data_IF_111148440083
#
_entry.id   IF_111148440083
#
_cell.length_a   1.000
_cell.length_b   1.000
_cell.length_c   1.000
_cell.angle_alpha   90.00
_cell.angle_beta   90.00
_cell.angle_gamma   90.00
#
_symmetry.space_group_name_H-M   'P 1'
#
loop_
_entity.id
_entity.type
_entity.pdbx_description
1 polymer ?
#
# COMPACT_ATOMS: atom_id res chain seq x y z
N UNK A 1 34.41 -1.51 43.19
CA UNK A 1 34.26 -0.60 41.49
C UNK A 1 34.22 0.30 41.75
N UNK A 2 34.62 1.56 41.25
CA UNK A 2 34.36 2.99 41.13
C UNK A 2 33.25 3.36 40.81
N UNK A 3 32.09 4.16 41.43
CA UNK A 3 30.96 4.47 40.91
C UNK A 3 30.91 5.33 39.58
N UNK A 4 31.89 6.19 39.45
CA UNK A 4 32.34 6.85 37.95
C UNK A 4 32.42 5.99 36.65
N UNK A 5 32.95 4.75 36.89
CA UNK A 5 33.56 3.32 36.28
C UNK A 5 32.28 3.05 35.67
N UNK A 6 31.57 2.69 36.91
CA UNK A 6 29.89 1.47 36.83
C UNK A 6 29.04 2.91 35.45
N UNK A 7 28.99 3.67 36.25
CA UNK A 7 28.13 4.75 35.08
C UNK A 7 28.61 4.97 33.95
N UNK A 8 29.78 5.10 33.48
CA UNK A 8 30.64 4.83 32.05
C UNK A 8 30.07 3.59 31.25
N UNK A 9 30.15 2.34 32.03
CA UNK A 9 29.75 1.14 31.41
C UNK A 9 28.48 0.98 31.11
N UNK A 10 27.48 1.70 32.13
CA UNK A 10 25.95 1.59 31.86
C UNK A 10 25.81 2.71 30.79
N UNK A 11 26.56 3.65 30.67
CA UNK A 11 26.02 4.34 29.69
C UNK A 11 26.45 4.22 28.07
N UNK A 12 27.79 3.22 28.06
CA UNK A 12 28.00 2.49 26.71
C UNK A 12 27.23 1.51 26.22
N UNK A 13 26.77 0.87 27.19
CA UNK A 13 26.40 -0.76 26.83
C UNK A 13 24.68 -0.15 26.92
N UNK A 14 23.68 1.16 26.96
CA UNK A 14 22.61 1.51 26.81
C UNK A 14 23.18 2.11 25.59
N UNK A 15 23.99 2.48 24.58
CA UNK A 15 24.35 3.22 23.81
C UNK A 15 24.75 1.89 22.26
N UNK A 16 24.94 1.09 22.85
CA UNK A 16 25.28 -0.01 21.83
C UNK A 16 23.94 -0.92 21.43
N UNK A 17 23.35 -1.10 22.70
CA UNK A 17 21.54 -1.66 22.78
C UNK A 17 21.02 -0.62 21.51
N UNK A 18 21.14 0.53 22.16
CA UNK A 18 20.21 1.76 21.12
C UNK A 18 20.51 1.27 19.65
N UNK A 19 22.23 1.03 19.36
CA UNK A 19 22.39 1.19 18.21
C UNK A 19 21.79 -0.24 17.18
N UNK A 20 21.88 -1.17 18.33
CA UNK A 20 21.86 -2.79 17.63
C UNK A 20 20.38 -2.92 17.30
N UNK A 21 19.20 -2.12 18.59
CA UNK A 21 17.69 -1.65 18.16
C UNK A 21 17.65 -0.89 16.67
N UNK A 22 18.23 0.00 16.70
CA UNK A 22 18.19 0.80 14.98
C UNK A 22 18.74 -0.04 14.06
N UNK A 23 19.96 -1.15 14.20
CA UNK A 23 20.02 -1.57 12.93
C UNK A 23 19.19 -2.79 13.02
N UNK A 24 18.68 -3.84 14.12
CA UNK A 24 17.38 -4.74 13.65
C UNK A 24 15.78 -4.12 13.17
N UNK A 25 15.88 -3.40 13.74
CA UNK A 25 14.75 -2.91 13.39
C UNK A 25 14.58 -1.30 13.03
N UNK A 26 15.09 -1.30 11.47
CA UNK A 26 15.17 0.08 10.60
C UNK A 26 13.55 0.74 10.61
N UNK A 27 13.69 2.06 11.03
CA UNK A 27 12.51 2.69 11.46
C UNK A 27 11.60 2.79 9.65
N UNK A 28 10.57 1.88 9.32
CA UNK A 28 9.95 2.18 8.32
C UNK A 28 9.35 3.73 7.66
N UNK A 29 9.64 3.93 6.50
CA UNK A 29 9.65 4.81 6.09
C UNK A 29 8.05 5.52 5.91
N UNK A 30 7.34 5.61 7.07
CA UNK A 30 5.86 6.34 6.03
C UNK A 30 6.40 7.47 5.55
N UNK A 31 6.23 7.69 4.05
CA UNK A 31 6.00 8.86 3.26
C UNK A 31 5.25 9.40 3.33
N UNK A 32 4.81 10.46 4.65
CA UNK A 32 3.64 11.31 4.95
C UNK A 32 4.05 12.42 3.88
N UNK A 33 3.43 11.96 2.89
CA UNK A 33 3.16 12.78 1.85
C UNK A 33 1.25 12.98 2.04
N UNK A 34 0.90 13.30 2.95
CA UNK A 34 -0.78 13.84 2.55
C UNK A 34 -0.95 14.81 1.77
N UNK A 35 -0.38 14.38 0.54
CA UNK A 35 -1.67 14.92 -0.66
C UNK A 35 -3.09 14.33 -0.13
N UNK A 36 -3.62 15.29 0.51
CA UNK A 36 -4.98 15.58 0.57
C UNK A 36 -5.36 15.12 -1.07
N UNK A 37 -6.46 14.34 -1.05
CA UNK A 37 -7.00 13.41 -1.99
C UNK A 37 -7.85 14.19 -2.86
N UNK A 38 -7.78 15.22 -3.36
CA UNK A 38 -8.39 16.34 -3.76
C UNK A 38 -9.27 15.79 -4.77
N UNK A 39 -10.30 15.09 -4.84
CA UNK A 39 -11.15 14.60 -5.60
C UNK A 39 -11.10 12.75 -5.78
N UNK A 40 -10.42 12.25 -4.58
CA UNK A 40 -10.76 10.19 -4.74
C UNK A 40 -11.46 10.49 -3.50
N UNK A 41 -12.89 10.21 -3.60
CA UNK A 41 -13.51 9.57 -1.88
C UNK A 41 -13.41 8.03 -1.81
N UNK A 42 -12.40 7.99 -0.85
CA UNK A 42 -12.19 6.50 -0.49
C UNK A 42 -13.22 5.48 -0.43
N UNK A 43 -14.39 5.93 0.26
CA UNK A 43 -15.55 5.61 1.21
C UNK A 43 -17.20 5.15 0.10
N UNK A 44 -16.51 5.62 -1.55
CA UNK A 44 -18.07 5.21 -2.23
C UNK A 44 -18.26 3.45 -1.73
N UNK A 45 -19.25 3.45 -1.07
CA UNK A 45 -19.56 1.85 -1.82
C UNK A 45 -21.20 1.90 -2.37
N UNK A 46 -21.54 0.50 -3.39
CA UNK A 46 -20.46 -1.19 -3.25
C UNK A 46 -19.13 -0.61 -3.68
N UNK A 47 -18.29 -1.62 -3.48
CA UNK A 47 -17.40 -2.03 -4.25
C UNK A 47 -17.32 -3.08 -5.21
N UNK A 48 -17.54 -2.72 -6.32
CA UNK A 48 -17.86 -3.45 -7.69
C UNK A 48 -16.58 -3.91 -8.30
N UNK A 49 -16.27 -5.42 -8.31
CA UNK A 49 -15.20 -5.77 -8.90
C UNK A 49 -15.43 -5.92 -10.62
N UNK A 50 -14.58 -5.84 -11.36
CA UNK A 50 -14.98 -6.08 -12.47
C UNK A 50 -14.63 -7.89 -12.94
N UNK A 51 -15.05 -8.43 -14.04
CA UNK A 51 -14.59 -9.71 -14.68
C UNK A 51 -12.85 -9.90 -14.43
N UNK A 52 -12.25 -8.45 -14.74
CA UNK A 52 -10.61 -8.58 -15.32
C UNK A 52 -9.74 -8.64 -14.03
N UNK A 53 -10.56 -7.75 -12.80
CA UNK A 53 -10.06 -7.37 -11.83
C UNK A 53 -10.70 -9.31 -10.67
N UNK A 54 -11.56 -9.43 -11.13
CA UNK A 54 -11.87 -10.96 -10.43
C UNK A 54 -10.26 -12.03 -10.72
N UNK A 55 -10.62 -12.11 -11.93
CA UNK A 55 -9.48 -12.68 -12.68
C UNK A 55 -8.19 -12.82 -12.39
N UNK A 56 -7.81 -11.47 -12.15
CA UNK A 56 -6.45 -10.91 -11.69
C UNK A 56 -5.96 -11.13 -10.54
N UNK A 57 -7.60 -10.97 -9.78
CA UNK A 57 -7.28 -11.67 -8.08
C UNK A 57 -6.73 -12.92 -8.09
N UNK A 58 -7.64 -13.78 -8.68
CA UNK A 58 -6.94 -15.13 -8.47
C UNK A 58 -5.77 -15.42 -8.80
N UNK A 59 -5.44 -15.09 -10.60
CA UNK A 59 -3.53 -15.62 -10.47
C UNK A 59 -2.46 -15.08 -9.66
N UNK A 60 -2.89 -13.26 -8.47
CA UNK A 60 -2.02 -13.03 -7.97
C UNK A 60 -2.41 -13.14 -6.73
N UNK A 61 -3.11 -14.17 -5.79
CA UNK A 61 -3.46 -14.26 -4.94
C UNK A 61 -4.06 -12.98 -3.82
N UNK A 62 -4.67 -12.08 -4.55
CA UNK A 62 -5.31 -10.85 -4.16
C UNK A 62 -6.38 -11.21 -3.87
N UNK A 63 -6.80 -10.91 -2.43
CA UNK A 63 -7.73 -11.02 -1.94
C UNK A 63 -8.72 -9.89 -1.65
N UNK A 64 -10.25 -9.96 -1.31
CA UNK A 64 -10.90 -8.63 -1.20
C UNK A 64 -10.36 -7.94 0.14
N UNK A 65 -9.59 -7.87 1.31
CA UNK A 65 -9.69 -7.20 2.41
C UNK A 65 -8.36 -6.46 1.96
N UNK A 66 -7.11 -7.31 1.07
CA UNK A 66 -6.10 -6.27 0.64
C UNK A 66 -6.49 -5.29 -0.43
N UNK A 67 -7.38 -5.26 -1.13
CA UNK A 67 -8.25 -4.72 -2.12
C UNK A 67 -8.75 -3.27 -0.81
N UNK A 68 -9.13 -3.81 -0.54
CA UNK A 68 -9.61 -2.39 1.09
C UNK A 68 -8.82 -2.32 1.31
N UNK A 69 -8.02 -2.67 1.97
CA UNK A 69 -6.49 -1.95 2.80
C UNK A 69 -6.16 -1.24 1.74
N UNK A 70 -5.87 -1.94 0.32
CA UNK A 70 -4.80 -0.75 -0.22
C UNK A 70 -5.88 0.69 -0.72
N UNK A 71 -7.48 0.42 -0.93
CA UNK A 71 -8.59 1.53 -1.08
C UNK A 71 -8.57 2.63 0.05
N UNK A 72 -8.40 1.88 1.51
CA UNK A 72 -8.10 2.85 2.63
C UNK A 72 -6.59 3.32 2.23
N UNK A 73 -5.50 3.17 2.30
CA UNK A 73 -4.33 3.27 2.99
C UNK A 73 -3.42 3.21 2.08
N UNK A 74 -3.62 2.90 0.99
CA UNK A 74 -2.72 3.06 -0.70
C UNK A 74 -2.62 4.45 -1.01
N UNK A 75 -1.37 4.49 -1.53
CA UNK A 75 -1.21 5.96 -2.60
C UNK A 75 -1.67 5.95 -3.47
N UNK A 76 -2.29 7.32 -3.74
CA UNK A 76 -2.39 7.60 -4.94
C UNK A 76 -1.21 7.63 -6.00
N UNK A 77 -0.96 6.60 -7.18
CA UNK A 77 0.10 7.01 -7.89
C UNK A 77 -0.05 7.72 -9.12
N UNK A 78 -0.41 9.04 -9.47
CA UNK A 78 -0.88 10.43 -10.09
C UNK A 78 0.08 10.05 -11.52
N UNK A 79 0.77 9.43 -11.85
CA UNK A 79 1.56 9.05 -13.17
C UNK A 79 0.93 8.11 -13.45
N UNK A 80 0.19 6.89 -12.54
CA UNK A 80 -0.28 5.89 -12.90
C UNK A 80 -1.91 5.77 -13.52
N UNK A 81 -2.43 7.16 -12.74
CA UNK A 81 -3.70 7.23 -12.94
C UNK A 81 -4.30 7.86 -14.63
N UNK A 82 -5.43 7.58 -14.85
CA UNK A 82 -6.25 8.46 -16.26
C UNK A 82 -7.08 8.97 -15.47
N UNK A 83 -6.84 10.28 -15.27
CA UNK A 83 -7.75 11.18 -14.16
C UNK A 83 -9.07 11.79 -15.51
N UNK A 84 -8.46 12.02 -16.45
CA UNK A 84 -9.48 12.61 -17.97
C UNK A 84 -9.77 11.27 -18.73
N UNK A 85 -9.96 10.19 -18.08
CA UNK A 85 -10.62 8.99 -18.71
C UNK A 85 -12.07 9.58 -18.72
N UNK A 86 -12.86 8.59 -19.53
CA UNK A 86 -14.22 8.55 -20.14
C UNK A 86 -14.43 7.26 -19.59
N UNK A 87 -15.88 6.72 -18.89
CA UNK A 87 -16.82 7.91 -18.62
C UNK A 87 -16.33 8.76 -17.24
N UNK A 88 -15.19 7.78 -16.04
CA UNK A 88 -14.64 7.75 -15.06
C UNK A 88 -13.20 7.97 -14.97
N UNK A 89 -12.84 9.09 -13.99
CA UNK A 89 -11.82 9.14 -13.91
C UNK A 89 -11.12 7.88 -13.51
N UNK A 90 -9.59 7.23 -13.52
CA UNK A 90 -9.01 5.75 -12.92
C UNK A 90 -8.14 6.41 -12.38
N UNK A 91 -8.15 6.10 -10.89
CA UNK A 91 -7.31 6.19 -9.62
C UNK A 91 -6.18 5.09 -9.35
N UNK A 92 -4.63 5.17 -9.81
CA UNK A 92 -3.92 4.03 -9.43
C UNK A 92 -3.43 4.00 -8.12
N UNK A 93 -3.99 3.32 -6.99
CA UNK A 93 -3.03 3.04 -5.69
C UNK A 93 -2.62 2.32 -5.68
N UNK A 94 -1.27 2.63 -5.02
CA UNK A 94 0.08 1.72 -4.66
C UNK A 94 0.26 1.20 -3.01
N UNK A 95 0.52 0.21 -2.85
CA UNK A 95 0.59 0.28 -1.34
C UNK A 95 1.13 -1.41 -1.18
N UNK A 96 1.70 -1.75 -0.22
CA UNK A 96 1.47 -3.30 0.52
C UNK A 96 0.44 -3.73 1.02
N UNK A 97 0.10 -5.26 0.97
CA UNK A 97 -1.15 -5.51 1.34
C UNK A 97 -0.30 -6.85 2.71
N UNK A 98 -1.27 -6.83 3.54
CA UNK A 98 -0.66 -7.67 4.73
C UNK A 98 0.73 -8.92 4.48
N UNK A 99 0.17 -9.53 3.48
CA UNK A 99 1.47 -10.49 3.25
C UNK A 99 2.71 -9.70 2.75
N UNK A 100 2.83 -8.65 2.80
CA UNK A 100 3.76 -7.66 2.10
C UNK A 100 4.20 -7.80 0.42
N UNK A 101 2.64 -8.33 -0.44
CA UNK A 101 3.10 -8.31 -1.88
C UNK A 101 3.07 -7.13 -1.88
N UNK A 102 3.65 -6.25 -2.85
CA UNK A 102 3.61 -4.82 -3.19
C UNK A 102 2.69 -4.92 -4.44
N UNK A 103 1.42 -4.10 -4.08
CA UNK A 103 0.26 -3.92 -5.68
C UNK A 103 -0.45 -2.64 -5.98
N UNK A 104 -0.90 -2.55 -7.00
CA UNK A 104 -1.20 -1.24 -7.58
C UNK A 104 -2.35 -1.84 -8.25
N UNK A 105 -3.65 -0.91 -7.37
CA UNK A 105 -5.36 -1.24 -7.57
C UNK A 105 -5.83 -0.11 -8.20
N UNK A 106 -6.32 -0.56 -9.56
CA UNK A 106 -6.94 0.64 -10.77
C UNK A 106 -9.00 0.85 -10.21
N UNK A 107 -8.71 2.16 -9.05
CA UNK A 107 -10.10 2.18 -8.63
C UNK A 107 -10.98 3.51 -9.46
N UNK A 108 -11.91 2.99 -10.25
CA UNK A 108 -12.60 4.24 -11.05
C UNK A 108 -14.08 4.22 -9.70
N UNK A 109 -13.94 5.74 -9.25
CA UNK A 109 -15.35 6.00 -8.65
C UNK A 109 -16.66 6.74 -9.86
N UNK A 110 -17.55 5.63 -9.65
CA UNK A 110 -18.58 5.92 -10.36
C UNK A 110 -19.91 6.31 -9.90
N UNK A 111 -20.67 6.60 -10.16
CA UNK A 111 -22.38 6.95 -9.82
C UNK A 111 -22.96 6.00 -8.72
N UNK A 112 -22.52 4.33 -9.15
CA UNK A 112 -22.81 3.25 -8.31
C UNK A 112 -22.01 2.59 -7.32
N UNK A 113 -20.37 3.30 -7.27
CA UNK A 113 -19.65 2.98 -6.54
C UNK A 113 -18.70 2.94 -6.99
N UNK A 114 -17.37 2.06 -5.90
CA UNK A 114 -16.38 2.26 -6.26
C UNK A 114 -15.82 0.79 -7.09
N UNK A 115 -15.32 1.35 -7.89
CA UNK A 115 -15.11 0.19 -9.36
C UNK A 115 -13.81 -0.09 -9.41
N UNK A 116 -13.70 -1.50 -8.60
CA UNK A 116 -12.22 -2.34 -9.32
C UNK A 116 -11.78 -2.86 -10.38
N UNK A 117 -11.64 -1.51 -11.54
CA UNK A 117 -11.16 -2.07 -13.27
C UNK A 117 -9.80 -3.50 -12.55
N UNK A 118 -8.84 -3.39 -12.54
CA UNK A 118 -8.13 -4.28 -12.55
C UNK A 118 -7.21 -4.19 -10.85
N UNK A 119 -6.54 -5.24 -10.88
CA UNK A 119 -5.24 -6.07 -9.26
C UNK A 119 -4.20 -5.96 -9.95
N UNK A 120 -3.05 -5.69 -9.66
CA UNK A 120 -1.48 -5.84 -10.59
C UNK A 120 -0.63 -5.55 -9.10
N UNK A 121 0.30 -7.16 -9.04
CA UNK A 121 1.42 -6.87 -8.29
C UNK A 121 2.36 -6.15 -9.01
N UNK A 122 3.31 -5.79 -8.31
CA UNK A 122 4.22 -4.75 -9.16
C UNK A 122 5.31 -5.32 -9.37
N UNK A 123 5.91 -6.23 -8.56
CA UNK A 123 7.19 -6.97 -8.80
C UNK A 123 7.29 -8.64 -9.46
N UNK A 124 6.16 -8.88 -9.51
CA UNK A 124 5.87 -10.04 -10.11
C UNK A 124 5.26 -10.18 -11.28
N UNK A 125 5.21 -10.74 -12.82
CA UNK A 125 4.77 -11.18 -13.38
C UNK A 125 4.33 -12.12 -13.86
N UNK A 126 2.75 -12.51 -13.31
CA UNK A 126 1.70 -13.37 -13.61
C UNK A 126 1.78 -13.90 -14.84
N UNK A 127 1.90 -15.15 -15.16
CA UNK A 127 1.14 -15.51 -16.59
C UNK A 127 -0.63 -16.04 -16.34
N UNK A 128 -1.18 -15.03 -16.64
CA UNK A 128 -2.93 -14.65 -16.50
C UNK A 128 -2.71 -14.73 -18.04
N UNK A 129 -4.31 -15.83 -18.80
CA UNK A 129 -5.35 -15.89 -19.33
C UNK A 129 -7.00 -15.19 -19.00
N UNK A 130 -6.74 -13.77 -18.58
CA UNK A 130 -7.96 -12.89 -18.43
C UNK A 130 -8.02 -12.45 -19.39
N UNK A 131 -9.67 -13.02 -19.82
CA UNK A 131 -10.29 -12.46 -21.24
C UNK A 131 -11.07 -11.31 -20.57
#
# INVERSE_FOLDING_TARGET
MNRKVSRLLTGIALLVIVLLVWQYYPPTKQHNNVTHDEGFNRNLMPIIYTKHARCRMGYRHIDEDEVKQILLNGRINYKKSQLNSKPDPKYALEGYTADNQHVRIIFAPSQHGMVVITVIDVNEEWQCDCK
#
